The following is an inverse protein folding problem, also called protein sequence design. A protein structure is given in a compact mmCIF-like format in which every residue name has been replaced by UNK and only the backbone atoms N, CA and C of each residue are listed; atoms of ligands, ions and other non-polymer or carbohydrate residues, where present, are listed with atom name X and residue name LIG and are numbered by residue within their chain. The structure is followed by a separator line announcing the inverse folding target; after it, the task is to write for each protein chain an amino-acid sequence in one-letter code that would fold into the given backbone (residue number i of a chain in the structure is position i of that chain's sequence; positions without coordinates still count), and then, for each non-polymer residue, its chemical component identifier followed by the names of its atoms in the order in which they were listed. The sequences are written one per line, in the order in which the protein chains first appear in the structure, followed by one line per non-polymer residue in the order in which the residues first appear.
data_IF_147401869663
#
_entry.id   IF_147401869663
#
_cell.length_a   1.000
_cell.length_b   1.000
_cell.length_c   1.000
_cell.angle_alpha   90.00
_cell.angle_beta   90.00
_cell.angle_gamma   90.00
#
_symmetry.space_group_name_H-M   'P 1'
#
loop_
_entity.id
_entity.type
_entity.pdbx_description
1 polymer ?
#
# COMPACT_ATOMS: atom_id res chain seq x y z
N UNK A 1 14.70 7.13 -22.11
CA UNK A 1 14.94 8.36 -21.55
C UNK A 1 13.40 9.16 -21.51
N UNK A 2 12.47 9.29 -22.85
CA UNK A 2 11.55 9.63 -22.89
C UNK A 2 10.23 8.89 -22.30
N UNK A 3 10.40 7.65 -22.38
CA UNK A 3 9.35 6.85 -22.11
C UNK A 3 9.49 6.92 -20.20
N UNK A 4 10.81 7.21 -19.57
CA UNK A 4 11.12 7.38 -18.06
C UNK A 4 10.46 8.94 -17.77
N UNK A 5 10.39 9.92 -18.66
CA UNK A 5 10.31 10.93 -18.23
C UNK A 5 8.44 11.41 -18.13
N UNK A 6 8.18 10.62 -18.81
CA UNK A 6 6.27 10.25 -19.28
C UNK A 6 5.90 9.71 -18.14
N UNK A 7 6.65 8.51 -17.70
CA UNK A 7 6.17 7.85 -16.64
C UNK A 7 6.15 8.89 -15.27
N UNK A 8 7.19 9.36 -14.79
CA UNK A 8 7.53 10.37 -13.77
C UNK A 8 6.68 11.43 -13.80
N UNK A 9 6.24 12.08 -15.01
CA UNK A 9 5.00 13.10 -15.12
C UNK A 9 3.82 12.93 -14.92
N UNK A 10 3.26 11.31 -14.87
CA UNK A 10 2.11 10.79 -14.87
C UNK A 10 2.03 9.73 -13.45
N UNK A 11 2.90 9.93 -12.67
CA UNK A 11 3.05 9.09 -11.62
C UNK A 11 1.97 9.66 -10.53
N UNK A 12 1.88 10.85 -9.93
CA UNK A 12 1.47 11.82 -9.43
C UNK A 12 -0.04 11.33 -9.49
N UNK A 13 -0.22 11.43 -10.82
CA UNK A 13 -1.98 11.13 -11.23
C UNK A 13 -2.03 9.38 -10.98
N UNK A 14 -1.41 8.74 -11.30
CA UNK A 14 -1.53 7.65 -11.35
C UNK A 14 -1.44 6.87 -9.28
N UNK A 15 -1.00 7.76 -8.97
CA UNK A 15 -0.76 7.74 -7.45
C UNK A 15 -2.42 7.97 -6.81
N UNK A 16 -2.74 9.34 -6.94
CA UNK A 16 -4.01 10.10 -6.50
C UNK A 16 -5.33 9.71 -7.00
N UNK A 17 -5.00 8.71 -8.24
CA UNK A 17 -6.37 7.92 -8.77
C UNK A 17 -7.11 6.72 -7.72
N UNK A 18 -6.05 6.70 -7.03
CA UNK A 18 -6.08 4.74 -6.37
C UNK A 18 -6.09 5.20 -4.85
N UNK A 19 -5.26 6.16 -4.53
CA UNK A 19 -4.84 6.29 -3.15
C UNK A 19 -5.41 7.97 -2.75
N UNK A 20 -6.82 7.97 -2.41
CA UNK A 20 -7.64 9.08 -1.61
C UNK A 20 -7.29 9.44 -0.19
N UNK A 21 -7.20 10.55 -0.15
CA UNK A 21 -7.20 11.72 1.53
C UNK A 21 -5.88 12.09 1.18
N UNK A 22 -4.75 11.44 0.91
CA UNK A 22 -3.20 11.51 1.08
C UNK A 22 -2.51 12.63 0.16
N UNK A 23 -2.87 13.57 -0.10
CA UNK A 23 -2.27 14.63 -1.50
C UNK A 23 -1.11 15.19 -1.04
N UNK A 24 -0.80 15.12 -0.27
CA UNK A 24 0.35 15.86 0.75
C UNK A 24 1.56 14.89 0.31
N UNK A 25 1.25 13.19 1.06
CA UNK A 25 2.15 12.22 1.55
C UNK A 25 2.68 11.47 0.20
N UNK A 26 1.30 11.99 -1.32
CA UNK A 26 1.62 11.13 -2.55
C UNK A 26 2.94 12.67 -2.84
N UNK A 27 2.44 13.52 -2.64
CA UNK A 27 3.49 14.78 -3.49
C UNK A 27 4.56 14.92 -3.23
N UNK A 28 4.55 14.62 -1.54
CA UNK A 28 6.21 14.56 -1.46
C UNK A 28 7.18 13.44 -1.85
N UNK A 29 6.18 12.18 -2.06
CA UNK A 29 6.86 10.59 -2.50
C UNK A 29 6.87 11.06 -4.35
N UNK A 30 6.42 11.29 -5.07
CA UNK A 30 6.66 11.89 -6.17
C UNK A 30 7.76 13.28 -6.40
N UNK A 31 7.87 13.91 -5.77
CA UNK A 31 8.45 14.94 -5.86
C UNK A 31 10.29 14.21 -5.55
N UNK A 32 10.24 13.52 -4.30
CA UNK A 32 11.77 12.72 -4.08
C UNK A 32 11.98 11.39 -5.19
N UNK A 33 11.00 10.75 -5.42
CA UNK A 33 11.58 10.09 -6.80
C UNK A 33 11.55 10.54 -8.09
N UNK A 34 11.21 11.35 -8.33
CA UNK A 34 10.91 12.27 -9.46
C UNK A 34 13.08 12.67 -9.80
N UNK A 35 13.12 13.03 -8.49
CA UNK A 35 14.69 13.78 -8.29
C UNK A 35 15.41 12.65 -8.28
N UNK A 36 15.03 11.65 -7.63
CA UNK A 36 15.95 10.57 -7.50
C UNK A 36 16.39 9.92 -8.66
N UNK A 37 14.79 9.79 -9.54
CA UNK A 37 15.16 9.17 -10.97
C UNK A 37 15.56 9.96 -12.18
N UNK A 38 16.00 11.02 -11.90
CA UNK A 38 16.50 11.83 -12.59
C UNK A 38 18.25 12.04 -12.23
N UNK A 39 18.63 11.06 -11.63
CA UNK A 39 20.13 10.75 -10.90
C UNK A 39 20.62 11.73 -9.69
N UNK A 40 19.61 12.26 -9.13
CA UNK A 40 19.80 13.64 -8.15
C UNK A 40 19.47 12.48 -7.20
N UNK A 41 20.13 11.33 -6.57
CA UNK A 41 20.92 10.67 -5.67
C UNK A 41 22.07 10.49 -5.12
N UNK A 42 22.65 10.43 -3.86
CA UNK A 42 23.96 9.70 -3.36
C UNK A 42 24.30 8.82 -4.00
N UNK A 43 25.30 8.43 -4.36
CA UNK A 43 26.53 7.50 -5.05
C UNK A 43 26.69 6.40 -3.83
N UNK A 44 26.17 5.04 -4.34
CA UNK A 44 26.32 3.69 -3.00
C UNK A 44 25.34 3.93 -1.94
N UNK A 45 23.79 4.45 -2.49
CA UNK A 45 22.74 4.57 -1.82
C UNK A 45 21.84 3.84 -2.68
N UNK A 46 20.41 3.46 -2.11
CA UNK A 46 19.50 3.00 -2.87
C UNK A 46 19.15 4.27 -3.46
N UNK A 47 18.22 4.07 -4.60
CA UNK A 47 18.19 5.12 -5.81
C UNK A 47 17.09 6.38 -4.74
N UNK A 48 16.40 5.72 -3.67
CA UNK A 48 15.58 6.34 -2.69
C UNK A 48 15.18 5.82 -1.31
N UNK A 49 15.05 6.24 -0.14
CA UNK A 49 14.30 5.67 0.82
C UNK A 49 13.22 6.42 1.80
N UNK A 50 12.27 5.81 1.89
CA UNK A 50 11.31 6.29 2.48
C UNK A 50 10.56 5.47 3.98
N UNK A 51 10.27 6.07 4.50
CA UNK A 51 9.08 6.28 5.90
C UNK A 51 8.38 6.23 5.90
N UNK A 52 7.11 5.05 5.70
CA UNK A 52 5.69 5.43 6.04
C UNK A 52 5.48 5.53 7.02
N UNK A 53 4.93 6.13 7.61
CA UNK A 53 4.26 6.86 9.24
C UNK A 53 2.55 6.60 8.91
N UNK A 54 1.59 5.88 9.93
CA UNK A 54 0.75 6.50 10.08
C UNK A 54 -0.52 5.20 10.15
N UNK A 55 -1.73 5.18 10.66
CA UNK A 55 -2.48 4.42 10.68
C UNK A 55 -2.42 3.09 10.18
N UNK A 56 -3.50 1.78 10.44
CA UNK A 56 -3.42 0.65 9.39
C UNK A 56 -4.72 0.87 8.20
N UNK A 57 -4.38 1.00 7.22
CA UNK A 57 -5.36 0.69 5.92
C UNK A 57 -5.74 2.24 5.66
N UNK A 58 -4.67 2.81 5.81
CA UNK A 58 -4.80 4.16 5.07
C UNK A 58 -4.06 4.41 3.80
N UNK A 59 -3.20 3.55 3.21
CA UNK A 59 -2.90 3.27 1.68
C UNK A 59 -1.42 2.98 1.74
N UNK A 60 -0.75 3.07 2.86
CA UNK A 60 0.87 2.93 2.86
C UNK A 60 1.38 2.30 1.55
N UNK A 61 1.05 0.85 1.80
CA UNK A 61 1.66 -0.17 1.37
C UNK A 61 0.96 -0.30 -0.06
N UNK A 62 -0.09 0.23 -0.08
CA UNK A 62 -0.81 0.53 -1.64
C UNK A 62 0.39 1.65 -2.19
N UNK A 63 0.33 2.52 -1.97
CA UNK A 63 1.44 3.83 -2.26
C UNK A 63 2.53 2.96 -3.06
N UNK A 64 3.29 1.91 -2.21
CA UNK A 64 4.65 1.24 -2.85
C UNK A 64 4.35 0.65 -4.31
N UNK A 65 3.19 0.01 -4.12
CA UNK A 65 2.51 -1.10 -5.20
C UNK A 65 1.99 -0.13 -6.17
N UNK A 66 1.50 0.60 -6.07
CA UNK A 66 1.32 1.52 -7.63
C UNK A 66 2.47 2.47 -8.10
N UNK A 67 3.04 3.11 -7.17
CA UNK A 67 4.70 3.59 -8.02
C UNK A 67 5.50 2.44 -8.54
N UNK A 68 5.58 1.72 -8.07
CA UNK A 68 6.04 0.51 -8.57
C UNK A 68 5.99 -0.43 -9.73
N UNK A 69 4.55 -0.50 -9.88
CA UNK A 69 4.25 -1.00 -11.02
C UNK A 69 4.06 0.47 -12.24
N UNK A 70 3.57 1.17 -11.52
CA UNK A 70 3.86 2.67 -12.40
C UNK A 70 5.15 2.50 -13.51
N UNK A 71 6.31 2.61 -12.10
CA UNK A 71 7.53 2.75 -13.13
C UNK A 71 8.06 1.82 -13.59
N UNK A 72 7.99 0.38 -13.18
CA UNK A 72 8.55 -0.94 -14.11
C UNK A 72 7.29 -1.50 -14.22
N UNK A 73 6.54 -1.48 -14.26
CA UNK A 73 5.32 -2.07 -14.82
C UNK A 73 5.25 -3.21 -14.86
N UNK A 74 6.00 -4.13 -13.53
CA UNK A 74 6.33 -5.75 -13.64
C UNK A 74 6.06 -5.80 -12.38
N UNK A 75 4.99 -6.94 -11.60
CA UNK A 75 4.72 -6.87 -10.80
C UNK A 75 5.94 -7.67 -9.93
N UNK A 76 6.43 -8.21 -10.23
CA UNK A 76 7.82 -8.59 -9.66
C UNK A 76 9.05 -8.09 -9.20
N UNK A 77 9.20 -6.64 -9.42
CA UNK A 77 9.62 -5.65 -9.24
C UNK A 77 9.69 -4.99 -7.56
N UNK A 78 8.31 -5.35 -7.07
CA UNK A 78 7.91 -5.39 -6.06
C UNK A 78 8.50 -6.78 -5.01
N UNK A 79 9.24 -6.41 -3.92
CA UNK A 79 10.05 -7.23 -3.07
C UNK A 79 9.10 -6.83 -1.96
N UNK A 80 8.19 -7.33 -1.40
CA UNK A 80 7.51 -7.24 0.12
C UNK A 80 8.15 -8.29 1.19
N UNK A 81 8.70 -7.66 2.11
CA UNK A 81 8.81 -8.26 3.37
C UNK A 81 7.97 -7.95 4.99
N UNK A 82 7.21 -8.67 5.06
CA UNK A 82 6.34 -8.58 5.95
C UNK A 82 7.03 -8.91 7.44
N UNK A 83 7.41 -7.59 8.36
CA UNK A 83 8.16 -7.47 9.39
C UNK A 83 7.71 -8.67 10.42
N UNK A 84 6.14 -8.98 10.11
CA UNK A 84 6.40 -9.64 11.64
C UNK A 84 6.41 -10.88 11.45
N UNK A 85 6.78 -11.38 10.54
CA UNK A 85 7.03 -13.01 9.35
C UNK A 85 8.80 -13.19 10.51
N UNK A 86 9.47 -11.96 10.56
CA UNK A 86 11.03 -11.84 11.38
C UNK A 86 11.38 -11.26 12.23
N UNK A 87 10.33 -11.76 13.30
CA UNK A 87 10.40 -11.32 14.71
C UNK A 87 11.59 -12.10 15.50
N UNK A 88 12.26 -13.24 15.41
CA UNK A 88 13.11 -13.92 15.91
C UNK A 88 14.70 -14.07 14.93
N UNK A 89 15.83 -14.32 16.24
CA UNK A 89 16.82 -14.69 15.65
C UNK A 89 17.10 -15.71 14.71
N UNK A 90 16.38 -16.78 14.51
CA UNK A 90 16.43 -17.89 13.23
C UNK A 90 15.90 -17.47 12.40
N UNK A 91 15.03 -16.04 11.71
CA UNK A 91 14.55 -15.17 11.08
C UNK A 91 15.49 -14.87 9.63
N UNK A 92 16.70 -14.41 10.94
CA UNK A 92 17.73 -13.66 9.87
C UNK A 92 18.57 -14.72 8.90
N UNK A 93 18.51 -16.15 9.22
CA UNK A 93 18.71 -17.20 8.19
C UNK A 93 18.10 -17.68 7.19
N UNK A 94 16.60 -17.21 7.70
CA UNK A 94 15.59 -16.98 5.88
C UNK A 94 15.44 -16.21 4.94
N UNK A 95 16.29 -15.35 5.56
CA UNK A 95 16.73 -14.17 4.38
C UNK A 95 17.99 -14.29 4.03
N UNK A 96 19.02 -14.54 4.85
CA UNK A 96 20.18 -14.76 4.37
C UNK A 96 20.74 -15.95 3.87
N UNK A 97 20.43 -16.97 4.54
CA UNK A 97 20.63 -18.50 4.20
C UNK A 97 20.90 -19.09 5.22
N UNK A 98 20.96 -19.94 5.73
CA UNK A 98 21.39 -20.75 6.81
C UNK A 98 22.82 -21.24 6.64
N UNK A 99 23.38 -22.07 5.59
CA UNK A 99 24.34 -22.60 5.51
C UNK A 99 25.06 -22.19 4.26
N UNK A 100 26.39 -22.16 3.54
CA UNK A 100 27.06 -22.16 2.98
C UNK A 100 26.60 -22.87 1.54
N UNK A 101 26.31 -21.82 0.54
CA UNK A 101 25.48 -22.39 -0.05
C UNK A 101 24.20 -22.01 -0.92
N UNK A 102 23.45 -21.45 0.53
CA UNK A 102 22.24 -21.06 0.24
C UNK A 102 22.05 -19.61 0.22
N UNK A 103 21.70 -19.45 -0.90
CA UNK A 103 21.31 -17.82 -1.25
C UNK A 103 20.00 -17.49 -0.29
N UNK A 104 19.16 -18.13 0.98
CA UNK A 104 18.06 -17.56 1.27
C UNK A 104 17.17 -16.70 0.44
N UNK A 105 15.77 -16.27 1.19
CA UNK A 105 15.24 -15.80 0.27
C UNK A 105 14.98 -14.49 -0.52
N UNK A 106 15.78 -13.60 0.57
CA UNK A 106 16.72 -12.44 -0.37
C UNK A 106 17.18 -12.68 -1.37
N UNK A 107 17.99 -13.64 -1.63
CA UNK A 107 18.98 -13.61 -2.80
C UNK A 107 17.93 -14.33 -3.85
N UNK A 108 17.01 -15.13 -3.93
CA UNK A 108 15.90 -15.70 -4.71
C UNK A 108 14.69 -14.29 -5.52
N UNK A 109 14.50 -13.18 -4.45
CA UNK A 109 13.57 -12.23 -4.90
C UNK A 109 14.87 -11.18 -5.33
N UNK A 110 16.38 -10.77 -5.43
CA UNK A 110 17.40 -10.45 -5.85
C UNK A 110 17.14 -10.32 -7.65
N UNK A 111 17.54 -11.97 -7.71
CA UNK A 111 17.66 -12.98 -8.80
C UNK A 111 16.14 -12.11 -9.89
N UNK A 112 14.93 -12.59 -9.31
CA UNK A 112 13.85 -12.67 -9.96
C UNK A 112 13.08 -10.75 -10.05
N UNK A 113 13.82 -10.09 -8.58
CA UNK A 113 13.64 -8.64 -9.83
C UNK A 113 14.85 -8.09 -10.51
N UNK A 114 15.49 -9.09 -10.90
CA UNK A 114 16.54 -9.18 -11.64
C UNK A 114 17.45 -7.64 -11.57
N UNK A 115 17.94 -7.51 -10.09
CA UNK A 115 18.64 -6.28 -9.37
C UNK A 115 18.42 -5.13 -9.52
N UNK A 116 17.10 -4.85 -9.68
CA UNK A 116 16.26 -3.66 -9.60
C UNK A 116 14.19 -3.86 -9.36
N UNK A 117 14.16 -2.47 -8.45
CA UNK A 117 12.77 -2.67 -7.99
C UNK A 117 12.40 -1.81 -6.98
N UNK A 118 11.15 -2.31 -6.42
CA UNK A 118 11.33 -1.69 -4.65
C UNK A 118 11.23 -2.45 -3.68
N UNK A 119 12.13 -2.20 -2.86
CA UNK A 119 12.00 -2.83 -1.90
C UNK A 119 10.97 -3.32 -0.53
N UNK A 120 10.16 -3.20 -0.15
CA UNK A 120 9.46 -2.72 1.06
C UNK A 120 8.98 -3.79 2.16
N UNK A 121 9.58 -3.22 3.04
CA UNK A 121 9.69 -3.77 4.49
C UNK A 121 8.60 -2.94 5.33
N UNK A 122 7.06 -4.58 5.00
CA UNK A 122 6.16 -3.74 5.95
C UNK A 122 5.96 -3.78 7.18
N UNK A 123 5.67 -2.93 8.38
CA UNK A 123 5.50 -3.09 9.80
C UNK A 123 7.10 -3.18 10.45
N UNK A 124 7.92 -2.75 10.06
CA UNK A 124 9.23 -2.68 10.49
C UNK A 124 9.65 -2.51 11.43
N UNK A 125 8.66 -1.66 12.70
CA UNK A 125 8.98 -1.44 13.81
C UNK A 125 8.59 -3.67 14.91
N UNK A 126 8.63 -4.08 14.07
CA UNK A 126 8.49 -5.62 14.52
C UNK A 126 9.20 -6.63 14.31
N UNK A 127 10.41 -5.87 13.18
CA UNK A 127 11.76 -6.64 13.08
C UNK A 127 12.62 -6.98 14.38
N UNK A 128 13.04 -8.18 14.11
CA UNK A 128 14.12 -8.56 15.20
C UNK A 128 15.48 -7.51 14.93
N UNK A 129 15.93 -7.16 16.33
CA UNK A 129 16.39 -5.81 16.41
C UNK A 129 18.27 -6.30 15.92
N UNK A 130 18.39 -7.48 15.32
CA UNK A 130 19.17 -7.66 14.12
C UNK A 130 19.05 -7.64 12.62
N UNK A 131 17.73 -7.95 12.63
CA UNK A 131 17.52 -7.68 10.74
C UNK A 131 17.54 -6.01 10.86
N UNK A 132 17.18 -5.39 11.74
CA UNK A 132 17.16 -3.74 11.85
C UNK A 132 18.82 -3.22 11.71
N UNK A 133 19.76 -4.29 12.23
CA UNK A 133 20.95 -3.90 11.79
C UNK A 133 21.44 -4.34 9.94
N UNK A 134 20.71 -5.58 9.31
CA UNK A 134 20.97 -5.25 8.06
C UNK A 134 20.28 -4.47 7.27
N UNK A 135 18.85 -4.34 7.63
CA UNK A 135 18.66 -2.56 6.99
C UNK A 135 19.42 -1.80 7.25
N UNK A 136 20.24 -1.62 8.22
CA UNK A 136 21.01 -0.19 8.22
C UNK A 136 21.71 -0.60 7.36
N UNK A 137 22.62 -1.63 6.64
CA UNK A 137 23.23 -1.51 6.03
C UNK A 137 22.60 -1.42 4.54
N UNK A 138 21.71 -1.75 4.41
CA UNK A 138 20.29 -1.44 3.02
C UNK A 138 20.57 -0.05 2.82
N UNK A 139 20.57 0.60 4.15
CA UNK A 139 19.86 2.26 3.97
C UNK A 139 21.16 2.95 3.77
N UNK A 140 22.50 2.48 4.09
CA UNK A 140 23.71 3.14 4.44
C UNK A 140 24.59 2.90 3.20
N UNK A 141 24.24 1.92 2.57
CA UNK A 141 25.65 0.99 1.81
C UNK A 141 24.97 0.77 0.40
N UNK A 142 23.81 0.31 0.66
CA UNK A 142 22.81 -0.15 -0.77
C UNK A 142 23.26 -1.30 -0.76
N UNK A 143 23.89 -2.84 0.25
CA UNK A 143 24.59 -3.81 -0.07
C UNK A 143 23.46 -4.45 1.15
N UNK A 144 23.20 -5.78 0.45
CA UNK A 144 23.04 -7.06 1.30
C UNK A 144 23.85 -8.07 1.52
N UNK A 145 24.38 -8.71 2.68
CA UNK A 145 25.45 -9.75 2.19
C UNK A 145 24.48 -11.01 2.52
N UNK A 146 24.84 -12.26 1.67
CA UNK A 146 24.40 -13.77 1.74
C UNK A 146 25.24 -14.53 2.89
N UNK A 147 24.47 -15.73 3.53
CA UNK A 147 25.57 -16.64 4.08
C UNK A 147 26.39 -17.07 3.36
N UNK A 148 25.87 -16.86 2.04
CA UNK A 148 27.36 -17.72 0.81
C UNK A 148 28.98 -16.65 1.17
N UNK A 149 28.24 -15.41 1.51
CA UNK A 149 29.69 -14.57 1.34
C UNK A 149 29.02 -13.47 0.21
N UNK A 150 28.29 -13.90 -0.38
CA UNK A 150 28.40 -13.01 -1.64
C UNK A 150 27.39 -11.84 -1.60
N UNK A 151 27.53 -10.82 -2.12
CA UNK A 151 27.13 -9.29 -1.82
C UNK A 151 26.08 -8.50 -2.71
N UNK A 152 24.97 -8.92 -2.04
CA UNK A 152 24.10 -8.19 -3.54
C UNK A 152 24.43 -6.69 -3.46
N UNK A 153 23.86 -6.04 -4.89
CA UNK A 153 24.06 -4.47 -5.06
C UNK A 153 22.81 -3.97 -4.91
N UNK A 154 22.14 -3.32 -4.27
CA UNK A 154 20.58 -2.60 -3.73
C UNK A 154 21.14 -1.33 -4.35
N UNK A 155 21.84 -0.87 -5.17
CA UNK A 155 21.78 0.77 -5.39
C UNK A 155 20.93 0.95 -6.80
N UNK A 156 19.96 -0.03 -7.12
CA UNK A 156 19.46 0.74 -8.38
C UNK A 156 18.08 0.03 -7.82
N UNK A 157 17.57 -0.02 -6.30
CA UNK A 157 16.43 -0.52 -5.28
C UNK A 157 15.66 0.89 -4.99
N UNK A 158 14.60 1.13 -4.69
CA UNK A 158 13.95 2.02 -3.97
C UNK A 158 13.30 1.43 -2.87
N UNK A 159 13.65 1.88 -1.70
CA UNK A 159 13.74 0.98 -0.29
C UNK A 159 12.21 2.09 0.38
N UNK A 160 11.06 1.16 0.49
CA UNK A 160 10.45 2.02 0.95
C UNK A 160 9.83 1.05 2.76
N UNK A 161 9.83 1.50 3.95
CA UNK A 161 9.84 0.76 5.43
C UNK A 161 8.20 1.86 5.57
N UNK A 162 7.22 0.79 6.10
CA UNK A 162 6.00 1.26 6.80
C UNK A 162 6.28 1.12 8.02
N UNK A 163 5.23 1.60 8.94
CA UNK A 163 5.36 1.98 10.27
C UNK A 163 4.17 2.47 11.04
N UNK A 164 3.44 1.96 11.86
CA UNK A 164 2.10 1.95 12.80
C UNK A 164 2.58 3.13 13.84
N UNK A 165 3.76 3.34 14.10
CA UNK A 165 4.13 4.69 14.81
C UNK A 165 3.64 5.77 14.71
N UNK A 166 3.06 6.09 16.21
CA UNK A 166 2.86 7.35 15.89
C UNK A 166 1.12 6.95 15.42
N UNK A 167 0.62 6.20 15.19
CA UNK A 167 -0.89 5.95 15.00
C UNK A 167 -1.63 5.98 15.74
N UNK A 168 -1.67 6.26 17.01
CA UNK A 168 -2.62 6.10 18.56
C UNK A 168 -2.84 7.58 18.40
N UNK A 169 -1.76 8.65 17.96
CA UNK A 169 -1.58 9.84 18.09
C UNK A 169 -2.69 10.73 16.99
N UNK A 170 -2.06 9.93 16.38
CA UNK A 170 -2.68 10.48 14.87
C UNK A 170 -4.73 9.75 14.86
N UNK A 171 -4.99 9.02 15.55
CA UNK A 171 -6.21 8.88 15.54
C UNK A 171 -7.29 9.35 16.51
N UNK A 172 -6.35 9.59 17.73
CA UNK A 172 -6.81 10.26 18.71
C UNK A 172 -6.98 11.69 18.27
N UNK A 173 -6.73 12.33 17.76
CA UNK A 173 -6.45 13.90 17.13
C UNK A 173 -7.75 14.13 16.87
N UNK A 174 -8.79 15.10 17.29
CA UNK A 174 -9.96 15.53 16.76
C UNK A 174 -9.58 16.87 16.12
N UNK A 175 -8.80 18.25 16.86
CA UNK A 175 -8.90 19.68 16.35
C UNK A 175 -7.65 19.74 16.44
N UNK A 176 -6.09 18.85 16.25
CA UNK A 176 -4.98 19.61 16.46
C UNK A 176 -4.46 20.15 14.97
N UNK A 177 -3.48 21.04 15.04
CA UNK A 177 -3.32 21.16 13.06
C UNK A 177 -2.61 20.11 12.86
N UNK A 178 -2.40 20.45 11.58
CA UNK A 178 -2.07 18.74 10.87
C UNK A 178 -0.21 19.12 11.05
N UNK A 179 -0.01 20.39 11.25
CA UNK A 179 1.99 20.62 10.76
C UNK A 179 2.20 20.30 12.39
N UNK A 180 1.26 20.09 13.49
CA UNK A 180 1.72 19.71 14.69
C UNK A 180 1.79 18.50 14.66
N UNK A 181 0.51 17.63 14.21
CA UNK A 181 0.38 16.18 14.03
C UNK A 181 1.61 15.58 13.46
N UNK A 182 1.90 16.23 12.44
CA UNK A 182 3.02 15.74 11.42
C UNK A 182 4.36 15.54 12.27
N UNK A 183 4.71 16.63 13.04
CA UNK A 183 5.99 16.72 13.94
C UNK A 183 5.77 16.02 15.03
N UNK A 184 4.59 15.47 15.68
CA UNK A 184 4.42 14.70 16.94
C UNK A 184 4.32 13.37 16.59
N UNK A 185 4.01 12.78 15.75
CA UNK A 185 4.49 11.77 14.70
C UNK A 185 5.52 11.47 14.31
N UNK A 186 6.51 12.07 13.83
CA UNK A 186 8.23 12.15 13.67
C UNK A 186 8.19 12.12 15.16
N UNK A 187 8.55 12.88 15.69
CA UNK A 187 9.07 12.71 17.66
C UNK A 187 8.57 11.03 17.95
N UNK A 188 7.58 11.05 17.68
CA UNK A 188 7.13 9.27 18.05
C UNK A 188 8.21 8.04 17.78
N UNK A 189 8.22 8.75 15.86
CA UNK A 189 8.97 8.04 15.27
C UNK A 189 10.53 7.90 15.52
N UNK A 190 11.17 9.36 16.07
CA UNK A 190 12.41 9.15 16.36
C UNK A 190 12.36 8.42 17.57
N UNK A 191 11.64 8.28 18.64
CA UNK A 191 11.85 7.78 20.07
C UNK A 191 11.34 6.41 20.11
N UNK A 192 10.60 5.96 19.00
CA UNK A 192 10.40 4.49 19.35
C UNK A 192 10.93 3.75 18.37
N UNK A 193 11.65 4.11 17.59
CA UNK A 193 12.59 3.54 16.30
C UNK A 193 13.65 3.85 16.54
N UNK A 194 15.03 3.10 16.24
CA UNK A 194 16.38 3.46 16.70
C UNK A 194 16.98 4.72 15.69
N UNK A 195 17.26 5.71 16.35
CA UNK A 195 17.30 7.28 15.75
C UNK A 195 18.41 7.48 14.73
N UNK A 196 19.18 5.83 14.60
CA UNK A 196 20.43 6.18 13.69
C UNK A 196 19.68 5.35 12.59
N UNK A 197 18.78 4.69 12.77
CA UNK A 197 17.92 4.00 11.22
C UNK A 197 16.43 5.02 10.82
N UNK A 198 15.95 5.72 11.86
CA UNK A 198 15.11 6.80 11.34
C UNK A 198 16.01 7.96 10.83
N UNK A 199 17.13 8.50 10.94
CA UNK A 199 17.32 9.28 10.17
C UNK A 199 18.40 9.09 8.83
N UNK A 200 18.22 7.81 8.43
CA UNK A 200 19.12 7.05 7.24
C UNK A 200 17.77 7.26 6.28
N UNK A 201 16.50 7.52 6.67
CA UNK A 201 15.61 7.90 5.45
C UNK A 201 15.83 9.00 4.40
N UNK A 202 15.48 9.46 3.13
CA UNK A 202 15.37 10.33 2.41
C UNK A 202 14.20 11.20 2.72
N UNK A 203 12.95 10.43 3.16
CA UNK A 203 11.93 10.84 3.25
C UNK A 203 11.36 10.09 4.23
N UNK A 204 10.44 10.88 5.24
CA UNK A 204 9.93 10.63 6.23
C UNK A 204 8.28 10.95 5.79
N UNK A 205 7.32 10.21 5.68
CA UNK A 205 5.70 10.00 5.19
C UNK A 205 5.19 10.29 6.09
N UNK A 206 3.96 11.18 6.74
CA UNK A 206 2.87 10.83 7.46
C UNK A 206 1.38 10.86 6.60
N UNK A 207 1.07 9.60 6.90
CA UNK A 207 -0.02 8.79 6.29
C UNK A 207 -1.38 9.31 6.90
N UNK A 208 -2.25 10.31 6.59
CA UNK A 208 -3.02 10.39 7.83
C UNK A 208 -4.06 9.85 8.00
N UNK A 209 -4.81 9.92 8.74
CA UNK A 209 -6.23 8.96 9.26
C UNK A 209 -7.25 9.76 8.13
N UNK A 210 -8.17 8.71 7.53
CA UNK A 210 -9.12 8.45 6.35
C UNK A 210 -10.16 9.30 7.88
N UNK A 211 -11.00 10.48 7.23
CA UNK A 211 -12.35 10.88 7.63
C UNK A 211 -13.71 10.20 6.53
N UNK A 212 -14.31 11.04 7.34
CA UNK A 212 -16.03 10.49 6.81
C UNK A 212 -15.99 10.67 5.39
N UNK A 213 -15.58 11.53 4.93
CA UNK A 213 -15.53 11.99 3.28
C UNK A 213 -14.47 11.32 2.43
N UNK A 214 -13.67 11.30 2.64
CA UNK A 214 -12.72 10.33 2.06
C UNK A 214 -12.95 8.61 2.31
N UNK A 215 -13.37 8.65 2.96
CA UNK A 215 -14.35 7.08 3.14
C UNK A 215 -14.80 6.50 2.50
N UNK A 216 -16.12 7.84 2.25
CA UNK A 216 -17.07 7.78 1.36
C UNK A 216 -16.62 7.64 -0.58
N UNK A 217 -15.62 8.49 -0.58
CA UNK A 217 -14.76 8.46 -1.70
C UNK A 217 -14.18 7.17 -1.97
N UNK A 218 -13.58 5.90 -1.47
CA UNK A 218 -12.48 5.44 -1.12
C UNK A 218 -13.85 4.25 -1.42
N UNK A 219 -15.46 3.96 -0.44
CA UNK A 219 -16.25 3.51 -1.24
C UNK A 219 -16.56 3.18 -2.44
N UNK A 220 -17.02 4.84 -3.01
CA UNK A 220 -17.47 4.85 -4.42
C UNK A 220 -16.43 4.25 -5.59
N UNK A 221 -14.81 4.50 -5.05
CA UNK A 221 -13.95 4.04 -5.96
C UNK A 221 -13.55 2.68 -5.92
N UNK A 222 -14.37 1.95 -5.21
CA UNK A 222 -14.32 0.35 -4.97
C UNK A 222 -15.74 -0.10 -5.17
N UNK A 223 -16.38 0.32 -5.42
CA UNK A 223 -18.23 0.23 -5.78
C UNK A 223 -17.93 0.19 -7.31
N UNK A 224 -17.31 1.11 -8.12
CA UNK A 224 -16.74 1.27 -9.32
C UNK A 224 -16.31 0.30 -9.83
N UNK A 225 -15.07 0.30 -9.17
CA UNK A 225 -14.21 -1.17 -9.33
C UNK A 225 -14.96 -2.26 -9.52
N UNK A 226 -15.79 -2.93 -8.43
CA UNK A 226 -16.60 -3.45 -8.77
C UNK A 226 -17.68 -3.97 -9.12
N UNK A 227 -18.30 -3.04 -9.85
CA UNK A 227 -19.05 -2.68 -11.56
C UNK A 227 -19.00 -3.17 -12.47
N UNK A 228 -17.62 -2.83 -12.66
CA UNK A 228 -16.61 -2.65 -14.50
C UNK A 228 -16.57 -4.37 -14.05
N UNK A 229 -15.94 -5.25 -12.73
CA UNK A 229 -15.57 -6.47 -12.67
C UNK A 229 -16.68 -7.23 -13.18
N UNK A 230 -17.72 -7.05 -12.61
CA UNK A 230 -19.40 -7.52 -12.56
C UNK A 230 -19.43 -7.61 -14.18
N UNK A 231 -19.77 -5.93 -14.74
CA UNK A 231 -20.41 -5.96 -15.97
C UNK A 231 -19.60 -6.66 -17.15
N UNK A 232 -17.68 -6.69 -16.65
CA UNK A 232 -17.51 -7.17 -17.80
C UNK A 232 -17.52 -8.54 -18.25
N UNK A 233 -18.73 -9.39 -17.04
CA UNK A 233 -18.72 -10.67 -17.38
C UNK A 233 -19.56 -10.80 -17.84
N UNK A 234 -20.35 -9.83 -18.45
CA UNK A 234 -21.86 -9.55 -19.63
C UNK A 234 -23.04 -9.31 -18.49
N UNK A 235 -23.14 -9.11 -17.72
CA UNK A 235 -24.29 -8.07 -16.95
C UNK A 235 -24.19 -6.46 -17.36
N UNK A 236 -25.33 -5.72 -16.55
CA UNK A 236 -25.68 -4.47 -17.06
C UNK A 236 -26.16 -4.08 -15.77
N UNK A 237 -25.58 -3.60 -14.51
CA UNK A 237 -25.87 -3.34 -13.56
C UNK A 237 -25.64 -1.68 -13.23
N UNK A 238 -26.27 -0.85 -12.56
CA UNK A 238 -25.68 0.16 -12.02
C UNK A 238 -25.85 0.30 -10.56
N UNK A 239 -25.41 1.20 -9.59
CA UNK A 239 -25.28 1.23 -8.36
C UNK A 239 -26.25 2.57 -7.91
N UNK A 240 -27.26 2.42 -6.67
CA UNK A 240 -27.79 3.95 -6.04
C UNK A 240 -26.89 4.06 -5.33
N UNK A 241 -27.07 5.55 -4.72
CA UNK A 241 -25.87 5.77 -3.64
C UNK A 241 -25.71 5.15 -2.55
N UNK A 242 -27.05 5.04 -2.30
CA UNK A 242 -27.53 4.30 -0.98
C UNK A 242 -26.46 2.83 -0.33
N UNK A 243 -26.00 2.33 -1.38
CA UNK A 243 -25.37 1.49 -1.69
C UNK A 243 -23.78 1.47 -1.34
N UNK A 244 -23.59 2.58 -1.83
CA UNK A 244 -21.96 3.11 -1.19
C UNK A 244 -21.67 3.47 0.28
N UNK A 245 -23.62 3.92 0.69
CA UNK A 245 -23.05 4.25 2.23
C UNK A 245 -23.07 2.68 2.99
N UNK A 246 -23.83 1.70 2.64
CA UNK A 246 -23.78 0.34 2.94
C UNK A 246 -22.22 -0.35 3.10
N UNK A 247 -21.88 -0.15 1.68
CA UNK A 247 -20.17 -0.65 1.51
C UNK A 247 -19.31 0.06 2.42
N UNK A 248 -19.30 1.40 2.81
CA UNK A 248 -18.96 2.42 3.54
C UNK A 248 -18.42 1.74 5.02
N UNK A 249 -20.04 1.64 5.26
CA UNK A 249 -20.25 1.05 6.75
C UNK A 249 -19.63 -0.33 7.27
N UNK A 250 -19.86 -1.18 5.92
CA UNK A 250 -19.57 -2.66 5.92
C UNK A 250 -17.67 -2.81 5.88
N UNK A 251 -16.90 -1.62 5.16
CA UNK A 251 -16.00 -2.37 4.68
C UNK A 251 -14.67 -1.10 5.89
N UNK A 252 -15.53 -0.45 6.27
CA UNK A 252 -14.40 0.71 7.58
C UNK A 252 -14.48 -0.19 8.54
N UNK A 253 -13.18 -0.49 9.05
CA UNK A 253 -12.82 -0.95 10.38
C UNK A 253 -11.93 -0.23 11.44
N UNK A 254 -12.18 0.40 12.87
CA UNK A 254 -10.69 1.38 13.55
C UNK A 254 -9.37 0.61 13.48
N UNK A 255 -9.81 -0.88 13.38
CA UNK A 255 -8.89 -1.74 13.31
C UNK A 255 -8.04 -2.04 11.67
N UNK A 256 -8.22 -2.14 10.95
CA UNK A 256 -8.31 -2.48 9.60
C UNK A 256 -7.87 -1.38 8.40
N UNK A 257 -8.90 -0.03 8.78
CA UNK A 257 -9.11 1.10 8.37
C UNK A 257 -9.89 0.87 7.28
N UNK A 258 -9.42 1.20 5.76
CA UNK A 258 -10.19 1.04 4.52
C UNK A 258 -9.83 -0.36 3.82
N UNK A 259 -8.84 -1.36 4.30
CA UNK A 259 -8.68 -2.14 3.97
C UNK A 259 -9.81 -3.27 3.47
N UNK A 260 -10.64 -3.89 4.33
CA UNK A 260 -11.81 -4.46 3.58
C UNK A 260 -12.60 -3.79 3.07
N UNK A 261 -12.23 -2.52 2.50
CA UNK A 261 -14.00 -1.99 1.16
C UNK A 261 -13.64 -2.44 0.26
N UNK A 262 -12.62 -2.78 -0.32
CA UNK A 262 -12.65 -3.37 -1.78
C UNK A 262 -13.64 -4.90 -1.12
N UNK A 263 -13.05 -5.66 -0.85
CA UNK A 263 -13.96 -7.09 -0.29
C UNK A 263 -15.39 -6.72 0.43
N UNK A 264 -16.05 -5.69 0.81
CA UNK A 264 -17.56 -5.20 0.95
C UNK A 264 -17.72 -4.76 -0.26
N UNK A 265 -17.55 -4.22 -0.93
CA UNK A 265 -17.96 -3.91 -2.52
C UNK A 265 -18.21 -4.83 -3.17
N UNK A 266 -17.37 -6.03 -3.01
CA UNK A 266 -17.43 -7.19 -3.95
C UNK A 266 -18.53 -8.26 -3.58
N UNK A 267 -18.54 -8.39 -2.03
CA UNK A 267 -19.45 -8.77 -1.71
C UNK A 267 -20.68 -8.00 -1.47
N UNK A 268 -21.34 -7.15 -1.30
CA UNK A 268 -22.33 -6.04 -1.34
C UNK A 268 -22.80 -6.59 -2.78
N UNK A 269 -22.44 -6.52 -3.81
CA UNK A 269 -23.11 -6.08 -5.33
C UNK A 269 -22.77 -7.53 -5.80
N UNK A 270 -21.87 -9.04 -5.61
CA UNK A 270 -21.84 -9.97 -5.90
C UNK A 270 -22.90 -10.51 -5.19
N UNK A 271 -23.01 -10.25 -4.20
CA UNK A 271 -24.29 -10.98 -3.41
C UNK A 271 -25.74 -10.79 -4.22
N UNK A 272 -25.67 -9.80 -4.23
CA UNK A 272 -27.17 -9.27 -5.05
C UNK A 272 -27.32 -10.04 -6.54
N UNK A 273 -26.12 -9.77 -7.64
CA UNK A 273 -26.02 -10.43 -8.92
C UNK A 273 -26.61 -12.15 -8.55
N UNK A 274 -25.52 -12.34 -7.90
CA UNK A 274 -25.92 -14.28 -7.78
C UNK A 274 -26.95 -14.88 -6.98
N UNK A 275 -28.18 -14.25 -6.10
CA UNK A 275 -29.16 -14.43 -5.61
C UNK A 275 -30.56 -14.01 -6.86
N UNK A 276 -30.53 -13.06 -7.50
CA UNK A 276 -31.02 -12.89 -9.18
C UNK A 276 -30.80 -13.89 -9.56
N UNK A 277 -29.63 -14.06 -10.11
CA UNK A 277 -29.20 -15.46 -11.19
C UNK A 277 -29.75 -16.74 -11.04
N UNK A 278 -29.70 -16.92 -9.30
CA UNK A 278 -30.01 -18.61 -9.42
C UNK A 278 -31.40 -18.29 -8.81
N UNK A 279 -31.78 -17.35 -8.45
CA UNK A 279 -33.56 -17.12 -8.17
C UNK A 279 -34.28 -17.31 -9.15
N UNK A 280 -33.56 -16.43 -10.40
CA UNK A 280 -34.85 -16.37 -11.48
C UNK A 280 -34.11 -17.08 -13.38
N UNK A 281 -33.41 -18.24 -12.38
CA UNK A 281 -32.29 -18.79 -13.39
C UNK A 281 -32.09 -18.04 -14.59
N UNK A 282 -31.40 -16.97 -14.22
CA UNK A 282 -31.06 -15.67 -15.45
C UNK A 282 -29.37 -16.12 -16.01
N UNK A 283 -29.15 -16.22 -16.67
CA UNK A 283 -27.61 -15.95 -17.26
C UNK A 283 -27.05 -14.45 -16.94
N UNK A 284 -27.75 -13.40 -17.10
CA UNK A 284 -27.81 -12.01 -16.66
C UNK A 284 -28.32 -11.39 -16.26
N UNK A 285 -27.81 -10.28 -15.52
CA UNK A 285 -28.76 -9.33 -14.70
C UNK A 285 -28.51 -8.26 -15.00
N UNK A 286 -29.62 -7.11 -15.34
CA UNK A 286 -29.87 -6.08 -15.94
C UNK A 286 -30.60 -4.94 -14.68
N UNK A 287 -30.21 -4.15 -13.79
CA UNK A 287 -30.95 -2.78 -13.52
C UNK A 287 -30.11 -2.02 -12.73
N UNK A 288 -30.49 -1.35 -12.02
CA UNK A 288 -30.43 -0.92 -10.57
C UNK A 288 -29.88 -1.31 -9.11
N UNK A 289 -28.68 -1.70 -8.39
CA UNK A 289 -28.99 -2.28 -7.33
C UNK A 289 -29.48 -0.98 -6.18
N UNK A 290 -30.00 -0.59 -5.72
CA UNK A 290 -30.75 -0.42 -4.35
C UNK A 290 -30.70 -0.72 -3.28
N UNK A 291 -30.97 -0.27 -2.33
CA UNK A 291 -30.62 -0.74 -0.68
C UNK A 291 -31.60 0.17 0.39
N UNK A 292 -32.21 -0.84 1.16
CA UNK A 292 -32.78 -0.49 2.01
C UNK A 292 -32.70 -0.77 3.61
N UNK A 293 -32.11 0.45 3.62
CA UNK A 293 -31.66 0.85 5.47
C UNK A 293 -32.65 -0.16 6.25
N UNK A 294 -33.87 -0.30 6.40
CA UNK A 294 -34.98 -0.43 7.04
C UNK A 294 -35.08 -1.87 7.33
N UNK A 295 -34.83 -2.66 5.97
CA UNK A 295 -34.49 -4.21 6.46
C UNK A 295 -33.16 -4.71 5.99
N UNK A 296 -31.99 -3.83 6.01
CA UNK A 296 -31.11 -3.98 5.61
C UNK A 296 -30.38 -5.35 4.46
N UNK A 297 -31.66 -4.89 3.31
CA UNK A 297 -31.15 -5.83 2.11
C UNK A 297 -30.64 -4.65 0.90
N UNK A 298 -30.28 -5.35 0.15
CA UNK A 298 -29.91 -4.75 -1.16
C UNK A 298 -31.02 -5.66 -2.36
N UNK A 299 -31.30 -4.88 -3.09
CA UNK A 299 -32.07 -5.81 -4.25
C UNK A 299 -31.44 -4.78 -5.74
N UNK A 300 -32.54 -5.78 -6.64
CA UNK A 300 -32.15 -5.10 -8.36
C UNK A 300 -33.50 -4.76 -8.23
N UNK A 301 -33.84 -3.26 -9.07
CA UNK A 301 -34.46 -2.35 -9.61
C UNK A 301 -34.10 -3.00 -10.91
N UNK A 302 -35.02 -3.28 -11.88
CA UNK A 302 -34.96 -3.57 -13.15
C UNK A 302 -35.22 -2.37 -13.89
N UNK A 303 -34.55 -1.84 -14.99
CA UNK A 303 -34.51 -0.60 -16.08
C UNK A 303 -35.59 -1.29 -16.87
N UNK A 304 -36.76 -1.03 -16.82
CA UNK A 304 -37.54 -1.28 -18.01
C UNK A 304 -37.13 -0.69 -19.09
N UNK A 305 -36.79 -1.54 -20.16
CA UNK A 305 -36.09 -1.48 -21.51
C UNK A 305 -36.98 -0.43 -22.23
#
# INVERSE_FOLDING_TARGET
LSDSVDKLRSLRDALESRIIGQREALGDITALLSRALCGCHYPGRPVASMLFLGPTGVGKTEAARIFTQHLFGEEHKLVRLDMSEYMTVGSIDILRGAHQGERGLFGHYYDRSSGSGTLLFDEIEKAHPLIMDLFLQILSAARFTLATGETLDLSNYIVVATSNIGSRMLMESRSINRETLVRRTLAAGTSEMRPETFARFDLHCVFNKLDYLTLKQIAELHVRQALEIINAQGHRITCAPEVVERVQREGYSEHFGARPMQTAAMRVLGQVVADKMIGELAHRVRGEIGFDPTINETFVVEQNA
#
